data_IF_479133578055
#
_entry.id   IF_479133578055
#
_cell.length_a   1.000
_cell.length_b   1.000
_cell.length_c   1.000
_cell.angle_alpha   90.00
_cell.angle_beta   90.00
_cell.angle_gamma   90.00
#
_symmetry.space_group_name_H-M   'P 1'
#
loop_
_entity.id
_entity.type
_entity.pdbx_description
1 polymer ?
#
# COMPACT_ATOMS: atom_id res chain seq x y z
N UNK A 1 -64.95 -18.57 1.81
CA UNK A 1 -65.28 -17.55 0.51
C UNK A 1 -63.74 -16.41 0.75
N UNK A 2 -63.26 -15.68 2.08
CA UNK A 2 -62.16 -14.77 1.46
C UNK A 2 -60.94 -15.57 1.87
N UNK A 3 -60.32 -16.90 2.78
CA UNK A 3 -59.58 -17.44 2.49
C UNK A 3 -58.82 -18.00 1.02
N UNK A 4 -59.86 -18.94 0.58
CA UNK A 4 -59.74 -19.90 -0.96
C UNK A 4 -58.95 -18.41 -2.02
N UNK A 5 -59.51 -17.22 -2.28
CA UNK A 5 -59.28 -16.04 -2.25
C UNK A 5 -57.63 -15.98 -2.66
N UNK A 6 -57.46 -15.72 -1.44
CA UNK A 6 -56.04 -15.69 -0.91
C UNK A 6 -54.82 -16.55 -1.80
N UNK A 7 -55.64 -17.91 -1.44
CA UNK A 7 -54.44 -18.99 -2.02
C UNK A 7 -54.50 -18.86 -3.58
N UNK A 8 -55.43 -18.77 -4.50
CA UNK A 8 -55.37 -18.50 -5.53
C UNK A 8 -54.13 -17.48 -6.20
N UNK A 9 -54.22 -16.30 -5.74
CA UNK A 9 -53.78 -14.82 -5.86
C UNK A 9 -52.14 -15.40 -5.56
N UNK A 10 -51.84 -15.77 -4.41
CA UNK A 10 -50.37 -17.09 -4.18
C UNK A 10 -49.44 -17.67 -5.09
N UNK A 11 -50.87 -18.45 -5.67
CA UNK A 11 -50.32 -19.52 -6.66
C UNK A 11 -50.20 -18.66 -8.27
N UNK A 12 -51.13 -17.85 -8.46
CA UNK A 12 -50.39 -16.98 -9.62
C UNK A 12 -49.37 -16.42 -9.63
N UNK A 13 -49.40 -15.68 -8.69
CA UNK A 13 -47.86 -14.96 -8.51
C UNK A 13 -46.31 -16.01 -8.55
N UNK A 14 -46.57 -16.99 -7.80
CA UNK A 14 -45.58 -18.51 -7.99
C UNK A 14 -45.44 -18.77 -9.09
N UNK A 15 -46.43 -18.78 -10.22
CA UNK A 15 -46.42 -19.18 -11.48
C UNK A 15 -45.85 -18.02 -12.22
N UNK A 16 -46.02 -17.36 -12.09
CA UNK A 16 -45.70 -16.40 -12.98
C UNK A 16 -44.29 -15.53 -12.70
N UNK A 17 -43.96 -15.47 -11.24
CA UNK A 17 -42.37 -15.48 -10.96
C UNK A 17 -41.33 -16.85 -11.26
N UNK A 18 -41.94 -17.96 -11.45
CA UNK A 18 -41.46 -19.37 -12.06
C UNK A 18 -41.29 -19.00 -13.42
N UNK A 19 -41.93 -18.37 -14.54
CA UNK A 19 -41.77 -17.98 -16.06
C UNK A 19 -41.08 -17.36 -15.85
N UNK A 20 -40.76 -16.43 -15.67
CA UNK A 20 -39.55 -15.38 -15.08
C UNK A 20 -38.03 -15.81 -15.19
N UNK A 21 -37.81 -16.63 -14.37
CA UNK A 21 -36.87 -17.04 -13.48
C UNK A 21 -36.30 -18.22 -14.12
N UNK A 22 -37.02 -19.30 -15.14
CA UNK A 22 -36.59 -20.27 -15.30
C UNK A 22 -37.02 -20.20 -17.05
N UNK A 23 -37.17 -18.77 -17.64
CA UNK A 23 -37.37 -19.04 -19.19
C UNK A 23 -37.78 -19.92 -19.87
N UNK A 24 -38.36 -19.35 -21.47
CA UNK A 24 -39.25 -20.09 -22.13
C UNK A 24 -38.51 -21.68 -23.03
N UNK A 25 -39.30 -22.76 -22.38
CA UNK A 25 -38.42 -23.85 -22.41
C UNK A 25 -38.40 -24.21 -24.11
N UNK A 26 -39.30 -23.76 -24.99
CA UNK A 26 -39.58 -23.77 -26.09
C UNK A 26 -38.58 -23.05 -26.99
N UNK A 27 -37.97 -22.69 -26.55
CA UNK A 27 -36.68 -21.62 -27.32
C UNK A 27 -35.88 -22.40 -27.88
N UNK A 28 -36.04 -22.89 -28.99
CA UNK A 28 -35.28 -23.60 -30.10
C UNK A 28 -33.88 -23.43 -30.30
N UNK A 29 -32.68 -24.39 -30.82
CA UNK A 29 -31.39 -23.83 -30.64
C UNK A 29 -31.70 -22.66 -31.62
N UNK A 30 -30.80 -21.00 -30.87
CA UNK A 30 -30.96 -20.15 -31.53
C UNK A 30 -29.58 -20.13 -32.59
N UNK A 31 -29.88 -19.96 -33.84
CA UNK A 31 -28.64 -20.55 -34.94
C UNK A 31 -27.79 -18.81 -34.47
N UNK A 32 -26.52 -19.41 -34.35
CA UNK A 32 -25.65 -18.40 -34.74
C UNK A 32 -25.26 -18.08 -35.40
N UNK A 33 -25.75 -16.52 -35.99
CA UNK A 33 -25.06 -15.93 -37.51
C UNK A 33 -24.20 -15.40 -36.84
N UNK A 34 -22.98 -15.58 -37.82
CA UNK A 34 -21.91 -14.68 -37.95
C UNK A 34 -21.66 -13.42 -37.23
N UNK A 35 -22.83 -12.19 -37.83
CA UNK A 35 -22.95 -11.05 -37.25
C UNK A 35 -22.87 -10.82 -35.78
N UNK A 36 -23.87 -12.59 -35.07
CA UNK A 36 -23.86 -12.06 -33.77
C UNK A 36 -22.79 -12.86 -33.13
N UNK A 37 -22.13 -13.64 -33.49
CA UNK A 37 -20.49 -14.13 -32.63
C UNK A 37 -19.79 -12.65 -33.20
N UNK A 38 -19.56 -12.16 -33.99
CA UNK A 38 -18.67 -10.81 -34.08
C UNK A 38 -19.34 -10.24 -33.25
N UNK A 39 -20.56 -9.12 -33.56
CA UNK A 39 -20.91 -8.68 -32.27
C UNK A 39 -20.61 -8.62 -31.00
N UNK A 40 -20.19 -9.88 -30.53
CA UNK A 40 -20.35 -10.43 -29.05
C UNK A 40 -18.75 -10.35 -28.67
N UNK A 41 -17.88 -10.62 -29.50
CA UNK A 41 -16.66 -10.39 -29.41
C UNK A 41 -16.15 -8.87 -29.42
N UNK A 42 -16.25 -7.75 -30.42
CA UNK A 42 -16.25 -6.80 -29.94
C UNK A 42 -16.73 -6.18 -28.65
N UNK A 43 -18.14 -6.37 -28.11
CA UNK A 43 -18.34 -6.02 -27.06
C UNK A 43 -17.34 -6.46 -25.82
N UNK A 44 -17.18 -7.63 -25.81
CA UNK A 44 -16.24 -8.30 -24.52
C UNK A 44 -15.13 -7.45 -25.09
N UNK A 45 -14.56 -7.05 -26.05
CA UNK A 45 -13.40 -6.49 -26.46
C UNK A 45 -13.12 -4.74 -26.08
N UNK A 46 -13.85 -4.24 -26.04
CA UNK A 46 -14.41 -2.70 -26.27
C UNK A 46 -14.26 -2.85 -24.31
N UNK A 47 -15.35 -3.40 -23.77
CA UNK A 47 -15.56 -3.72 -22.47
C UNK A 47 -14.19 -3.67 -21.71
N UNK A 48 -13.80 -5.27 -22.31
CA UNK A 48 -12.34 -5.74 -21.35
C UNK A 48 -10.93 -4.40 -21.42
N UNK A 49 -10.99 -4.24 -23.11
CA UNK A 49 -9.64 -3.22 -23.03
C UNK A 49 -10.01 -1.91 -22.05
N UNK A 50 -10.85 -1.06 -22.14
CA UNK A 50 -11.19 -0.63 -21.64
C UNK A 50 -11.25 -0.20 -19.39
N UNK A 51 -11.08 -1.71 -19.38
CA UNK A 51 -11.25 -1.98 -17.58
C UNK A 51 -9.87 -2.54 -17.67
N UNK A 52 -9.33 -3.01 -18.36
CA UNK A 52 -7.86 -3.72 -18.40
C UNK A 52 -6.64 -2.21 -18.71
N UNK A 53 -6.79 -1.50 -19.37
CA UNK A 53 -6.11 0.12 -19.43
C UNK A 53 -6.64 0.42 -17.98
N UNK A 54 -7.76 0.97 -17.44
CA UNK A 54 -7.76 1.83 -16.47
C UNK A 54 -7.31 0.94 -15.07
N UNK A 55 -7.60 -0.34 -15.33
CA UNK A 55 -6.58 -1.71 -14.15
C UNK A 55 -5.36 -1.09 -14.15
N UNK A 56 -4.30 -1.23 -15.46
CA UNK A 56 -2.97 -0.35 -15.51
C UNK A 56 -2.08 0.31 -14.83
N UNK A 57 -3.61 1.81 -15.43
CA UNK A 57 -3.02 2.88 -15.09
C UNK A 57 -3.13 3.52 -13.84
N UNK A 58 -4.03 2.93 -13.00
CA UNK A 58 -4.37 3.14 -11.75
C UNK A 58 -3.41 2.54 -10.59
N UNK A 59 -2.93 3.97 -10.00
CA UNK A 59 -2.16 4.16 -9.02
C UNK A 59 -2.57 4.21 -8.06
N UNK A 60 -3.64 4.40 -7.80
CA UNK A 60 -4.27 4.85 -6.49
C UNK A 60 -5.22 3.65 -5.69
N UNK A 61 -4.94 3.08 -4.46
CA UNK A 61 -5.56 2.24 -3.97
C UNK A 61 -7.45 2.32 -3.58
N UNK A 62 -7.55 3.52 -3.48
CA UNK A 62 -9.12 3.57 -3.97
C UNK A 62 -9.63 3.14 -5.48
N UNK A 63 -9.07 2.91 -6.48
CA UNK A 63 -9.41 2.52 -7.18
C UNK A 63 -9.42 0.54 -7.30
N UNK A 64 -8.47 0.33 -6.69
CA UNK A 64 -8.62 -1.45 -6.11
C UNK A 64 -9.66 -1.41 -5.45
N UNK A 65 -10.43 -0.72 -4.54
CA UNK A 65 -11.64 -1.07 -3.87
C UNK A 65 -12.72 -0.66 -5.14
N UNK A 66 -12.81 -0.27 -5.63
CA UNK A 66 -14.06 -0.09 -7.27
C UNK A 66 -13.90 -1.16 -8.00
N UNK A 67 -12.28 -1.77 -8.66
CA UNK A 67 -12.49 -2.76 -8.96
C UNK A 67 -13.20 -4.38 -8.40
N UNK A 68 -12.53 -4.03 -7.32
CA UNK A 68 -13.12 -5.01 -6.53
C UNK A 68 -14.37 -5.74 -6.33
N UNK A 69 -14.89 -4.49 -6.16
CA UNK A 69 -16.53 -4.58 -6.13
C UNK A 69 -17.03 -5.08 -7.51
N UNK A 70 -16.37 -4.07 -8.63
CA UNK A 70 -16.96 -4.58 -9.80
C UNK A 70 -16.98 -5.91 -10.66
N UNK A 71 -15.31 -6.18 -10.11
CA UNK A 71 -15.43 -7.98 -10.49
C UNK A 71 -16.10 -8.62 -9.41
N UNK A 72 -16.76 -8.17 -8.44
CA UNK A 72 -17.65 -9.00 -8.09
C UNK A 72 -19.02 -9.47 -8.22
N UNK A 73 -19.14 -7.97 -9.00
CA UNK A 73 -20.71 -7.94 -9.34
C UNK A 73 -20.82 -8.65 -11.02
N UNK A 74 -19.43 -8.73 -11.62
CA UNK A 74 -19.39 -9.19 -13.21
C UNK A 74 -19.60 -10.50 -12.21
N UNK A 75 -18.70 -10.96 -11.39
CA UNK A 75 -18.51 -12.84 -11.11
C UNK A 75 -20.03 -13.44 -10.84
N UNK A 76 -21.10 -12.44 -10.36
CA UNK A 76 -22.18 -12.47 -9.68
C UNK A 76 -23.28 -12.55 -11.14
N UNK A 77 -23.00 -11.06 -11.94
CA UNK A 77 -23.55 -11.17 -13.50
C UNK A 77 -23.19 -12.19 -14.01
N UNK A 78 -22.02 -12.99 -14.67
CA UNK A 78 -21.83 -14.03 -15.42
C UNK A 78 -21.60 -15.52 -14.32
N UNK A 79 -22.00 -15.61 -13.24
CA UNK A 79 -21.65 -16.85 -12.50
C UNK A 79 -22.87 -17.42 -12.22
N UNK A 80 -24.45 -16.87 -12.33
CA UNK A 80 -25.41 -17.84 -11.63
C UNK A 80 -26.07 -18.65 -12.24
N UNK A 81 -26.15 -18.70 -13.88
CA UNK A 81 -27.35 -19.48 -14.85
C UNK A 81 -26.47 -20.56 -15.56
N UNK A 82 -25.41 -21.50 -15.06
CA UNK A 82 -25.00 -22.97 -15.81
C UNK A 82 -26.29 -23.51 -17.15
N UNK A 83 -27.59 -23.20 -16.68
CA UNK A 83 -28.04 -23.66 -17.97
C UNK A 83 -28.33 -23.06 -19.10
N UNK A 84 -27.73 -21.94 -19.40
CA UNK A 84 -27.59 -21.10 -20.52
C UNK A 84 -26.60 -20.78 -21.05
N UNK A 85 -25.69 -21.36 -20.82
CA UNK A 85 -24.47 -20.96 -21.52
C UNK A 85 -24.28 -21.07 -23.05
N UNK A 86 -25.06 -20.18 -24.14
CA UNK A 86 -24.57 -20.23 -25.30
C UNK A 86 -23.54 -20.12 -25.61
N UNK A 87 -23.06 -20.05 -26.63
CA UNK A 87 -21.99 -20.16 -27.05
C UNK A 87 -21.40 -18.59 -27.31
N UNK A 88 -22.69 -17.65 -27.83
CA UNK A 88 -22.36 -16.59 -27.52
C UNK A 88 -21.91 -15.85 -26.76
N UNK A 89 -22.52 -16.29 -25.65
CA UNK A 89 -22.08 -15.40 -23.86
C UNK A 89 -20.96 -16.19 -23.51
N UNK A 90 -20.49 -17.60 -23.80
CA UNK A 90 -19.05 -17.85 -23.66
C UNK A 90 -18.18 -17.33 -24.66
N UNK A 91 -18.51 -16.37 -25.84
CA UNK A 91 -17.35 -16.22 -26.55
C UNK A 91 -16.95 -14.71 -26.20
N UNK A 92 -18.09 -13.86 -25.58
CA UNK A 92 -18.17 -12.51 -24.95
C UNK A 92 -17.50 -12.65 -23.91
N UNK A 93 -17.25 -13.28 -22.77
CA UNK A 93 -17.04 -13.55 -21.71
C UNK A 93 -15.20 -13.57 -21.85
N UNK A 94 -15.25 -14.82 -22.98
CA UNK A 94 -13.36 -15.22 -23.48
C UNK A 94 -12.80 -14.09 -23.77
N UNK A 95 -13.55 -13.25 -24.73
CA UNK A 95 -12.92 -11.78 -24.87
C UNK A 95 -12.60 -11.21 -24.28
N UNK A 96 -14.34 -10.46 -23.65
CA UNK A 96 -12.93 -9.79 -22.41
C UNK A 96 -12.30 -9.87 -21.66
N UNK A 97 -12.32 -10.97 -21.13
CA UNK A 97 -11.06 -11.91 -20.36
C UNK A 97 -9.57 -11.71 -20.89
N UNK A 98 -9.39 -12.07 -22.39
CA UNK A 98 -8.43 -11.71 -22.97
C UNK A 98 -7.86 -10.49 -23.15
N UNK A 99 -8.77 -9.62 -23.43
CA UNK A 99 -8.56 -8.03 -23.95
C UNK A 99 -8.14 -7.62 -22.91
N UNK A 100 -9.16 -7.89 -21.70
CA UNK A 100 -8.52 -7.63 -20.20
C UNK A 100 -7.33 -7.45 -19.94
N UNK A 101 -6.74 -8.44 -19.67
CA UNK A 101 -5.35 -9.00 -20.02
C UNK A 101 -4.11 -8.36 -20.73
N UNK A 102 -4.51 -7.94 -22.21
CA UNK A 102 -4.15 -7.02 -23.07
C UNK A 102 -4.14 -5.61 -22.55
N UNK A 103 -5.17 -5.11 -22.02
CA UNK A 103 -5.55 -3.85 -21.75
C UNK A 103 -4.22 -3.41 -20.23
N UNK A 104 -4.32 -4.52 -19.24
CA UNK A 104 -3.70 -4.60 -18.19
C UNK A 104 -2.18 -4.19 -18.58
N UNK A 105 -1.62 -5.05 -19.37
CA UNK A 105 -0.23 -5.01 -20.20
C UNK A 105 -0.26 -3.46 -20.49
N UNK A 106 -0.94 -3.03 -21.61
CA UNK A 106 -0.98 -1.92 -22.38
C UNK A 106 -0.97 -0.83 -21.15
N UNK A 107 -2.01 -0.72 -20.09
CA UNK A 107 -1.82 0.28 -19.34
C UNK A 107 -0.48 0.69 -18.64
N UNK A 108 0.07 -0.91 -18.44
CA UNK A 108 1.21 -0.60 -17.39
C UNK A 108 2.35 -0.28 -18.00
N UNK A 109 2.69 -0.61 -19.48
CA UNK A 109 3.14 0.04 -20.33
C UNK A 109 3.33 1.02 -20.60
N UNK A 110 1.96 1.93 -20.75
CA UNK A 110 1.87 3.27 -21.24
C UNK A 110 2.34 4.02 -19.68
N UNK A 111 1.77 3.44 -18.44
CA UNK A 111 2.54 4.35 -17.17
C UNK A 111 4.05 3.73 -17.09
N UNK A 112 4.89 3.14 -17.41
CA UNK A 112 5.84 2.70 -16.89
C UNK A 112 6.49 3.87 -18.18
N UNK A 113 6.37 4.14 -19.16
CA UNK A 113 6.94 4.90 -20.32
C UNK A 113 6.55 6.45 -20.34
N UNK A 114 5.50 6.22 -19.64
CA UNK A 114 5.14 8.09 -19.60
C UNK A 114 4.85 8.58 -21.27
N UNK A 115 4.24 7.81 -22.42
CA UNK A 115 4.57 8.42 -23.24
C UNK A 115 3.78 10.03 -23.73
N UNK A 116 2.81 10.26 -23.06
CA UNK A 116 2.50 11.31 -22.86
C UNK A 116 2.66 12.36 -21.75
N UNK A 117 3.94 12.12 -21.05
CA UNK A 117 4.36 13.28 -20.14
C UNK A 117 5.06 14.20 -21.24
N UNK A 118 5.15 15.39 -20.75
CA UNK A 118 6.17 16.49 -21.78
C UNK A 118 7.72 16.28 -21.13
N UNK A 119 8.30 16.48 -22.00
CA UNK A 119 9.85 16.08 -22.03
C UNK A 119 10.38 17.42 -21.12
N UNK A 120 11.44 16.80 -20.34
CA UNK A 120 12.02 17.67 -19.54
C UNK A 120 12.54 19.16 -20.03
N UNK A 121 12.91 19.29 -21.25
CA UNK A 121 12.85 20.62 -22.02
C UNK A 121 11.93 21.28 -22.39
N UNK A 122 10.58 20.78 -22.54
CA UNK A 122 9.18 21.16 -22.31
C UNK A 122 9.15 22.44 -21.18
N UNK A 123 8.80 21.30 -20.18
CA UNK A 123 9.05 21.55 -18.57
C UNK A 123 10.23 22.97 -18.37
N UNK A 124 11.40 22.76 -18.80
CA UNK A 124 11.99 23.84 -18.63
C UNK A 124 11.43 25.39 -19.30
N UNK A 125 11.30 25.26 -20.53
CA UNK A 125 10.83 26.42 -21.64
C UNK A 125 9.87 26.57 -20.59
N UNK A 126 8.39 26.11 -20.17
CA UNK A 126 7.40 26.60 -19.39
C UNK A 126 7.90 26.96 -18.16
N UNK A 127 8.70 26.48 -17.64
CA UNK A 127 9.40 27.67 -16.60
C UNK A 127 9.98 28.87 -16.96
N UNK A 128 10.43 28.58 -17.68
CA UNK A 128 10.92 30.10 -18.41
C UNK A 128 10.11 30.93 -18.79
N UNK A 129 9.25 30.74 -19.61
CA UNK A 129 8.29 31.48 -20.11
C UNK A 129 7.19 32.37 -19.19
N UNK A 130 6.98 31.66 -17.37
CA UNK A 130 6.60 32.52 -16.76
C UNK A 130 7.57 33.13 -16.08
N UNK A 131 8.53 33.23 -16.35
CA UNK A 131 9.88 34.43 -15.60
C UNK A 131 10.61 33.44 -14.66
N UNK A 132 11.05 32.18 -14.47
CA UNK A 132 11.84 31.59 -13.83
C UNK A 132 13.44 32.00 -14.39
N UNK A 133 14.67 31.98 -13.36
CA UNK A 133 15.92 32.02 -14.28
C UNK A 133 16.37 30.47 -14.36
N UNK A 134 17.29 30.09 -15.53
CA UNK A 134 17.27 28.87 -15.58
C UNK A 134 18.04 27.93 -14.60
N UNK A 135 18.21 28.52 -13.20
CA UNK A 135 19.16 28.21 -12.46
C UNK A 135 17.61 27.64 -11.11
N UNK A 136 16.94 28.38 -11.24
CA UNK A 136 15.46 27.80 -10.42
C UNK A 136 14.63 26.94 -11.43
N UNK A 137 14.52 27.05 -12.62
CA UNK A 137 13.85 26.11 -13.51
C UNK A 137 14.43 24.53 -13.12
N UNK A 138 15.88 24.69 -12.88
CA UNK A 138 16.37 23.49 -13.19
C UNK A 138 16.23 23.02 -11.82
N UNK A 139 16.26 23.97 -10.53
CA UNK A 139 16.10 23.43 -9.54
C UNK A 139 14.69 22.90 -9.29
N UNK A 140 14.15 23.44 -9.50
CA UNK A 140 12.23 22.77 -9.67
C UNK A 140 12.41 21.41 -10.28
N UNK A 141 12.54 21.68 -11.39
CA UNK A 141 12.69 19.94 -12.19
C UNK A 141 13.72 19.15 -11.68
N UNK A 142 14.43 19.28 -10.68
CA UNK A 142 15.50 18.53 -10.69
C UNK A 142 15.75 17.98 -9.06
N UNK A 143 14.60 18.63 -8.15
CA UNK A 143 14.36 18.93 -6.89
C UNK A 143 13.72 17.34 -6.65
N UNK A 144 12.95 17.00 -7.76
CA UNK A 144 12.26 15.79 -7.87
C UNK A 144 13.15 14.21 -7.52
N UNK A 145 14.02 14.80 -9.01
CA UNK A 145 15.21 13.77 -9.15
C UNK A 145 16.04 13.64 -7.98
N UNK A 146 16.06 14.50 -7.29
CA UNK A 146 17.04 14.74 -6.41
C UNK A 146 16.51 13.66 -5.13
N UNK A 147 15.29 13.72 -5.07
CA UNK A 147 14.25 12.92 -3.79
C UNK A 147 14.27 11.40 -4.68
N UNK A 148 14.36 10.92 -5.90
CA UNK A 148 14.92 9.64 -6.69
C UNK A 148 16.14 9.16 -5.94
N UNK A 149 17.11 9.92 -6.33
CA UNK A 149 18.69 9.93 -5.65
C UNK A 149 19.22 9.27 -4.81
N UNK A 150 18.69 9.55 -3.65
CA UNK A 150 19.20 9.08 -2.20
C UNK A 150 18.17 9.77 -1.16
N UNK A 151 16.67 10.61 -0.99
CA UNK A 151 16.23 10.85 0.10
C UNK A 151 14.59 10.85 -0.46
N UNK A 152 13.97 9.79 -1.09
CA UNK A 152 12.43 9.65 -1.11
C UNK A 152 12.24 9.80 -0.10
N UNK A 153 10.96 10.68 0.50
CA UNK A 153 9.58 10.05 0.96
C UNK A 153 9.01 9.15 0.15
N UNK A 154 9.54 8.22 0.55
CA UNK A 154 8.85 6.73 0.14
C UNK A 154 7.68 6.73 0.52
N UNK A 155 6.35 7.05 -0.07
CA UNK A 155 4.98 6.85 -0.41
C UNK A 155 4.53 5.37 -0.01
N UNK A 156 4.56 4.72 0.75
CA UNK A 156 3.93 3.17 0.87
C UNK A 156 2.74 3.26 0.09
N UNK A 157 3.31 2.74 -1.22
CA UNK A 157 1.85 2.43 -2.26
C UNK A 157 2.30 1.29 -2.09
N UNK A 158 0.72 0.47 -2.22
CA UNK A 158 0.29 -1.06 -2.00
C UNK A 158 1.16 -1.74 -3.24
N UNK A 159 1.96 -1.20 -4.06
CA UNK A 159 2.64 -1.88 -5.27
C UNK A 159 3.91 -1.78 -4.89
N UNK A 160 4.68 -1.21 -3.67
CA UNK A 160 5.84 -1.19 -3.24
C UNK A 160 6.01 -1.81 -1.63
N UNK A 161 5.51 -3.49 -1.61
CA UNK A 161 5.79 -3.81 -0.52
C UNK A 161 7.49 -4.18 -0.31
N UNK A 162 7.97 -2.75 -0.24
CA UNK A 162 9.22 -2.68 1.12
C UNK A 162 9.13 -3.59 2.10
N UNK A 163 9.89 -3.71 2.97
CA UNK A 163 10.16 -3.93 4.29
C UNK A 163 10.65 -2.48 5.06
N UNK A 164 10.06 -2.06 5.64
CA UNK A 164 10.23 -0.66 6.55
C UNK A 164 10.99 -0.91 7.49
N UNK A 165 12.63 -0.59 7.16
CA UNK A 165 13.72 -0.57 8.05
C UNK A 165 13.93 0.91 9.04
N UNK A 166 14.73 0.57 9.67
CA UNK A 166 14.15 1.33 11.05
C UNK A 166 15.43 3.14 10.15
N UNK A 167 15.90 3.05 9.38
CA UNK A 167 16.59 4.08 8.59
C UNK A 167 15.56 4.98 7.83
N UNK A 168 14.44 4.22 7.37
CA UNK A 168 13.38 5.01 6.42
C UNK A 168 12.33 5.84 7.66
N UNK A 169 13.09 7.04 7.72
CA UNK A 169 12.74 7.90 8.61
C UNK A 169 11.56 8.87 8.21
N UNK A 170 11.78 9.31 6.57
CA UNK A 170 10.52 10.37 6.26
C UNK A 170 9.25 9.49 6.42
N UNK A 171 9.03 8.43 6.78
CA UNK A 171 7.72 8.31 7.15
C UNK A 171 6.85 8.69 8.31
N UNK A 172 8.05 9.14 9.23
CA UNK A 172 7.93 9.60 10.94
C UNK A 172 8.09 11.48 11.04
N UNK A 173 8.26 12.03 9.68
CA UNK A 173 8.02 13.57 9.46
C UNK A 173 7.16 13.80 10.58
N UNK A 174 6.10 13.53 10.08
CA UNK A 174 4.86 14.05 10.72
C UNK A 174 4.97 13.76 12.21
N UNK A 175 5.39 13.35 13.20
CA UNK A 175 5.41 12.82 14.40
C UNK A 175 6.26 13.79 15.16
N UNK A 176 6.16 14.59 16.17
CA UNK A 176 7.17 15.62 16.84
C UNK A 176 6.41 15.97 18.45
N UNK A 177 7.60 16.43 19.13
CA UNK A 177 7.08 16.77 20.65
C UNK A 177 6.18 17.61 20.96
N UNK A 178 5.35 17.79 19.98
CA UNK A 178 4.06 19.06 20.39
C UNK A 178 2.67 18.05 20.02
N UNK A 179 2.68 16.77 18.68
CA UNK A 179 1.69 15.54 19.11
C UNK A 179 1.91 14.91 20.33
N UNK A 180 0.28 14.78 20.36
CA UNK A 180 -0.32 14.26 21.48
C UNK A 180 0.70 12.80 21.27
N UNK A 181 0.99 11.79 22.49
CA UNK A 181 1.69 10.38 22.92
C UNK A 181 0.64 9.54 21.84
N UNK A 182 -0.62 9.61 21.96
CA UNK A 182 -1.40 8.28 20.94
C UNK A 182 -1.32 8.39 19.43
N UNK A 183 -1.30 9.87 19.17
CA UNK A 183 -1.19 10.00 18.12
C UNK A 183 0.11 9.52 17.18
N UNK A 184 1.21 10.57 18.31
CA UNK A 184 2.62 9.35 17.87
C UNK A 184 2.73 8.09 17.82
N UNK A 185 1.92 7.43 18.79
CA UNK A 185 1.91 5.82 18.20
C UNK A 185 1.69 5.34 17.60
N UNK A 186 0.17 5.91 17.20
CA UNK A 186 -0.12 5.26 15.82
C UNK A 186 0.63 5.73 14.21
N UNK A 187 1.12 7.34 14.54
CA UNK A 187 2.24 7.40 13.28
C UNK A 187 3.41 6.54 13.20
N UNK A 188 3.85 5.45 14.39
CA UNK A 188 5.15 4.51 14.18
C UNK A 188 4.31 3.52 13.65
N UNK A 189 2.95 3.13 13.78
CA UNK A 189 2.46 1.70 13.64
C UNK A 189 2.15 1.91 12.42
N UNK A 190 1.85 3.46 11.47
CA UNK A 190 1.00 3.17 10.46
C UNK A 190 1.93 2.76 9.34
N UNK A 191 3.21 3.00 9.53
CA UNK A 191 4.26 2.74 8.20
C UNK A 191 3.81 1.37 8.17
N UNK A 192 4.08 0.17 9.52
CA UNK A 192 4.16 -0.99 9.67
C UNK A 192 5.67 -1.41 10.01
N UNK A 193 6.53 -2.94 9.62
CA UNK A 193 7.61 -3.22 9.92
C UNK A 193 8.61 -2.72 11.00
N UNK A 194 9.81 -2.51 11.11
CA UNK A 194 10.83 -2.17 12.45
C UNK A 194 10.12 -0.64 13.47
N UNK A 195 9.59 -0.17 12.90
CA UNK A 195 8.58 0.86 13.44
C UNK A 195 7.39 0.91 14.13
N UNK A 196 6.54 -0.16 13.90
CA UNK A 196 5.38 -0.69 14.27
C UNK A 196 5.30 -1.91 15.33
N UNK A 197 6.56 -2.19 15.00
CA UNK A 197 6.78 -3.60 16.50
C UNK A 197 7.69 -2.97 17.49
N UNK A 198 8.45 -1.66 17.33
CA UNK A 198 9.17 -0.57 18.20
C UNK A 198 7.95 0.00 18.81
N UNK A 199 6.85 0.02 18.13
CA UNK A 199 6.07 1.14 18.32
C UNK A 199 5.02 0.04 19.75
N UNK A 200 4.58 -1.10 19.20
CA UNK A 200 4.05 -2.16 19.98
C UNK A 200 4.00 -2.04 21.23
N UNK A 201 5.86 -2.58 21.28
CA UNK A 201 6.60 -3.56 22.10
C UNK A 201 6.73 -1.99 23.57
N UNK A 202 7.17 -0.70 23.22
CA UNK A 202 7.11 0.77 23.49
C UNK A 202 6.26 0.60 24.41
N UNK A 203 4.54 0.54 23.76
CA UNK A 203 3.22 1.07 24.23
C UNK A 203 3.18 -0.33 25.64
N UNK A 204 3.78 -1.35 25.42
CA UNK A 204 3.73 -2.72 26.28
C UNK A 204 4.48 -2.45 27.47
N UNK A 205 5.51 -1.96 27.39
CA UNK A 205 6.90 -2.00 28.45
C UNK A 205 7.16 -0.44 28.94
N UNK A 206 6.51 0.41 28.14
CA UNK A 206 7.19 1.85 28.98
C UNK A 206 5.87 2.61 29.52
N UNK A 207 6.21 2.99 30.72
CA UNK A 207 5.12 3.86 31.11
C UNK A 207 4.41 5.22 30.19
N UNK A 208 3.51 5.59 30.36
CA UNK A 208 2.46 6.50 29.79
C UNK A 208 3.31 8.01 29.61
N UNK A 209 3.73 8.10 30.60
CA UNK A 209 4.69 9.36 29.97
C UNK A 209 5.71 9.91 29.43
N UNK A 210 6.35 8.56 29.20
CA UNK A 210 7.85 8.27 28.41
C UNK A 210 6.99 8.12 26.90
N UNK A 211 6.38 7.40 27.00
CA UNK A 211 6.31 6.16 25.58
C UNK A 211 6.55 7.65 23.96
N UNK A 212 6.05 8.36 24.04
CA UNK A 212 5.81 9.39 23.03
C UNK A 212 7.55 10.20 23.01
N UNK A 213 7.94 10.55 24.24
CA UNK A 213 9.68 10.96 24.15
C UNK A 213 10.77 9.77 23.76
N UNK A 214 10.18 8.57 24.03
CA UNK A 214 11.08 7.60 23.92
C UNK A 214 11.19 6.98 22.61
N UNK A 215 9.83 7.18 21.99
CA UNK A 215 9.88 7.06 20.22
C UNK A 215 10.50 8.17 19.44
N UNK A 216 10.26 9.35 19.35
CA UNK A 216 10.97 10.46 18.96
C UNK A 216 12.76 10.52 19.58
N UNK A 217 12.79 9.91 20.90
CA UNK A 217 14.41 10.02 20.59
C UNK A 217 14.56 9.02 20.21
N UNK A 218 14.76 7.75 19.41
CA UNK A 218 15.00 6.99 19.10
C UNK A 218 15.12 6.74 17.54
N UNK A 219 13.84 7.54 17.07
CA UNK A 219 14.05 8.41 15.72
C UNK A 219 14.72 8.91 15.52
N UNK A 220 14.73 10.23 16.18
CA UNK A 220 16.31 11.14 15.70
C UNK A 220 17.54 10.37 16.37
N UNK A 221 17.86 9.66 16.91
CA UNK A 221 18.89 8.76 16.88
C UNK A 221 19.12 7.89 15.84
N UNK A 222 18.23 6.91 15.26
CA UNK A 222 18.46 6.37 14.16
C UNK A 222 18.37 6.99 13.03
N UNK A 223 17.87 8.00 12.65
CA UNK A 223 17.77 9.16 11.65
C UNK A 223 18.90 9.89 11.38
N UNK A 224 19.55 10.38 12.55
CA UNK A 224 20.45 11.62 12.59
C UNK A 224 22.03 10.75 12.04
N UNK A 225 22.02 9.36 12.30
CA UNK A 225 23.44 8.81 12.27
C UNK A 225 22.92 7.91 10.83
N UNK A 226 23.38 8.15 9.78
CA UNK A 226 23.74 7.83 8.39
C UNK A 226 24.53 6.62 8.96
N UNK A 227 24.84 5.51 9.20
CA UNK A 227 25.68 4.63 8.73
C UNK A 227 25.67 4.32 7.80
N UNK A 228 27.01 4.21 6.90
CA UNK A 228 27.32 3.60 5.34
C UNK A 228 26.61 2.45 5.33
N UNK A 229 26.60 1.43 6.60
CA UNK A 229 26.34 0.42 7.15
C UNK A 229 25.33 0.01 8.19
N UNK A 230 24.10 0.21 7.90
CA UNK A 230 23.30 -0.11 9.07
C UNK A 230 23.24 -1.77 9.78
N UNK A 231 23.81 -2.37 9.03
CA UNK A 231 23.54 -3.98 9.40
C UNK A 231 24.99 -4.10 10.02
N UNK A 232 25.99 -3.37 9.76
CA UNK A 232 27.08 -4.03 11.16
C UNK A 232 26.64 -3.33 12.08
N UNK A 233 26.06 -2.12 12.12
CA UNK A 233 25.73 -1.37 13.36
C UNK A 233 24.41 -2.00 14.07
N UNK A 234 23.36 -3.15 13.76
CA UNK A 234 22.52 -3.90 14.14
C UNK A 234 23.10 -4.76 15.24
N UNK A 235 24.17 -5.43 14.11
CA UNK A 235 24.83 -6.70 14.46
C UNK A 235 25.65 -5.99 15.59
N UNK A 236 26.42 -5.61 15.71
CA UNK A 236 27.14 -4.93 16.61
C UNK A 236 26.70 -4.43 17.74
N UNK A 237 25.37 -3.92 17.81
CA UNK A 237 24.49 -3.35 18.81
C UNK A 237 24.28 -4.68 19.66
N UNK A 238 23.53 -5.73 18.91
CA UNK A 238 23.16 -7.27 19.46
C UNK A 238 24.15 -7.67 20.67
N UNK A 239 25.26 -7.59 19.77
CA UNK A 239 26.62 -8.51 20.34
C UNK A 239 27.23 -7.46 21.82
N UNK A 240 26.95 -6.60 21.70
CA UNK A 240 27.24 -5.49 22.82
C UNK A 240 26.53 -5.55 23.95
N UNK A 241 25.10 -5.46 23.84
CA UNK A 241 23.94 -5.69 24.90
C UNK A 241 23.38 -6.60 25.36
N UNK A 242 23.95 -7.85 24.70
CA UNK A 242 23.71 -9.25 24.97
C UNK A 242 24.86 -9.83 26.28
N UNK A 243 24.07 -10.24 27.35
CA UNK A 243 24.48 -11.30 28.33
C UNK A 243 24.79 -10.09 29.55
N UNK A 244 24.24 -8.74 29.08
CA UNK A 244 24.21 -7.55 30.43
C UNK A 244 23.17 -7.06 30.81
N UNK A 245 22.83 -7.29 32.35
CA UNK A 245 21.74 -6.67 33.04
C UNK A 245 21.64 -5.83 33.83
N UNK A 246 22.55 -4.64 33.47
CA UNK A 246 22.28 -3.64 34.02
C UNK A 246 23.24 -2.10 32.67
N UNK A 247 21.95 -0.88 32.52
CA UNK A 247 22.37 -0.17 31.53
C UNK A 247 23.72 0.43 31.50
N UNK A 248 24.49 0.36 33.03
CA UNK A 248 25.71 0.94 32.50
C UNK A 248 26.72 0.22 32.28
N UNK A 249 26.65 -1.20 32.41
CA UNK A 249 27.40 -1.95 31.38
C UNK A 249 27.19 -2.08 30.45
N UNK A 250 26.05 -1.92 29.64
CA UNK A 250 25.73 -1.86 28.58
C UNK A 250 26.26 -0.08 27.78
N UNK A 251 26.21 0.79 28.70
CA UNK A 251 26.21 2.20 28.07
C UNK A 251 28.13 1.77 28.01
N UNK A 252 28.77 1.48 28.92
CA UNK A 252 30.65 1.04 28.45
C UNK A 252 30.96 0.26 27.55
N UNK A 253 30.07 -0.67 27.24
CA UNK A 253 30.47 -1.35 26.31
C UNK A 253 29.84 -0.69 24.87
N UNK A 254 28.79 0.03 24.87
CA UNK A 254 28.83 0.98 23.53
C UNK A 254 29.88 1.57 23.18
N UNK A 255 29.79 2.30 24.44
CA UNK A 255 31.21 3.69 24.31
C UNK A 255 32.30 3.45 23.75
N UNK A 256 33.06 1.99 24.39
CA UNK A 256 33.89 1.99 23.85
C UNK A 256 34.24 0.80 22.55
N UNK A 257 33.46 0.92 21.66
CA UNK A 257 33.11 0.62 20.53
C UNK A 257 33.30 1.67 19.36
N UNK A 258 34.03 1.34 18.29
CA UNK A 258 33.98 2.55 17.62
C UNK A 258 32.74 3.00 16.92
N UNK A 259 32.11 2.26 16.68
CA UNK A 259 30.56 2.55 16.44
C UNK A 259 30.48 4.50 16.79
N UNK A 260 29.00 4.81 16.24
CA UNK A 260 28.34 6.11 16.64
C UNK A 260 27.32 6.13 17.48
N UNK A 261 27.54 4.77 18.81
CA UNK A 261 26.64 4.78 19.75
C UNK A 261 27.18 5.70 21.01
N UNK A 262 28.09 6.59 20.93
CA UNK A 262 28.22 7.74 21.76
C UNK A 262 27.06 8.67 21.73
N UNK A 263 26.36 8.93 20.54
CA UNK A 263 25.07 9.76 20.44
C UNK A 263 23.87 9.03 21.27
N UNK A 264 23.93 8.06 20.96
CA UNK A 264 22.65 7.17 21.58
C UNK A 264 22.68 7.10 23.04
N UNK A 265 24.04 6.52 23.25
CA UNK A 265 24.18 6.60 25.31
C UNK A 265 24.16 7.94 25.51
N UNK A 266 24.71 8.83 25.01
CA UNK A 266 24.42 10.45 25.77
C UNK A 266 23.08 10.98 25.48
N UNK A 267 22.48 10.75 24.21
CA UNK A 267 20.76 11.48 24.69
C UNK A 267 19.64 10.22 25.74
N UNK A 268 20.29 8.78 25.13
CA UNK A 268 19.46 8.19 26.41
C UNK A 268 19.73 8.46 28.00
N UNK A 269 21.03 8.91 28.16
CA UNK A 269 21.54 9.12 29.80
C UNK A 269 20.89 10.41 30.24
N UNK A 270 20.53 11.64 29.41
CA UNK A 270 20.58 13.00 29.05
C UNK A 270 18.46 12.86 29.64
N UNK A 271 17.81 12.14 29.52
CA UNK A 271 16.53 12.12 28.94
C UNK A 271 15.63 11.23 29.82
N UNK A 272 16.26 9.94 30.20
CA UNK A 272 16.05 8.47 31.08
C UNK A 272 16.60 8.43 31.96
N UNK A 273 15.85 7.80 33.11
CA UNK A 273 16.33 7.12 34.45
C UNK A 273 16.90 5.30 33.87
N UNK A 274 17.74 5.30 34.88
CA UNK A 274 18.92 4.46 34.35
C UNK A 274 17.99 2.62 34.15
N UNK A 275 16.92 2.70 34.75
CA UNK A 275 15.49 1.42 34.44
C UNK A 275 15.40 1.72 33.27
N UNK A 276 14.72 3.20 32.83
CA UNK A 276 14.19 3.32 31.22
C UNK A 276 15.40 3.12 30.33
N UNK A 277 16.54 3.21 30.79
CA UNK A 277 17.24 3.38 29.70
C UNK A 277 17.52 1.67 29.14
N UNK A 278 18.24 1.19 30.09
CA UNK A 278 18.18 -0.62 30.77
C UNK A 278 16.67 -0.93 30.05
N UNK A 279 15.59 -0.60 30.00
CA UNK A 279 14.35 -1.18 28.84
C UNK A 279 14.47 -0.63 27.90
N UNK A 280 14.99 -0.13 27.23
CA UNK A 280 15.24 0.60 25.68
C UNK A 280 16.11 0.11 25.30
N UNK A 281 17.29 -0.27 25.75
CA UNK A 281 18.70 -1.03 24.53
C UNK A 281 17.95 -2.92 24.77
N UNK A 282 17.00 -3.12 25.93
CA UNK A 282 16.46 -4.88 25.68
C UNK A 282 15.78 -4.81 24.76
N UNK A 283 14.51 -3.79 24.61
CA UNK A 283 13.60 -3.42 23.05
C UNK A 283 14.58 -3.84 21.85
N UNK A 284 15.68 -2.38 22.19
CA UNK A 284 16.24 -2.34 20.75
C UNK A 284 16.91 -3.34 20.43
N UNK A 285 17.63 -4.20 21.25
CA UNK A 285 18.44 -5.45 21.00
C UNK A 285 17.21 -7.09 20.65
N UNK A 286 16.28 -6.95 21.23
CA UNK A 286 15.23 -7.74 20.42
C UNK A 286 14.83 -7.49 19.17
N UNK A 287 14.32 -6.13 18.77
CA UNK A 287 14.15 -5.58 17.40
C UNK A 287 14.92 -5.77 16.58
N UNK A 288 16.80 -5.63 16.95
CA UNK A 288 17.62 -6.25 16.13
C UNK A 288 17.94 -7.39 15.78
N UNK A 289 17.56 -8.36 16.71
CA UNK A 289 17.19 -9.65 16.18
C UNK A 289 16.36 -10.51 15.75
N UNK A 290 15.04 -9.95 15.26
CA UNK A 290 14.39 -9.63 14.12
C UNK A 290 15.10 -9.83 12.89
#
# INVERSE_FOLDING_TARGET
MEEEQKEHVAKELINSTKEWIVGDPQAGPVKVTFLSGFSAVFNGLGIGLLLGILLGLSVSPVVSGVIATISSLLAVLIGLNEKFLDSLKSLRIGSFGLFSVVGILLGLYLRANDPFAPSLLDKMEEYRSIGYSDEDARAMITGFIKADSGKVVRQASVLYSGTIEAQDCDYLSGANSGTETSEIIEAFKAPGGFWADFAEEVDRSIPEADKGQVLLTIRDILCVAPPADFTKFKSSFVSLVAGKTEAGAIEQALLGDQSNFGILVNQLQQKFNEQQRFTIYQLLAKLFKS
#
